data_IF_117038556479
#
_entry.id   IF_117038556479
#
_cell.length_a   1.000
_cell.length_b   1.000
_cell.length_c   1.000
_cell.angle_alpha   90.00
_cell.angle_beta   90.00
_cell.angle_gamma   90.00
#
_symmetry.space_group_name_H-M   'P 1'
#
loop_
_entity.id
_entity.type
_entity.pdbx_description
1 polymer ?
#
# COMPACT_ATOMS: atom_id res chain seq x y z
N UNK A 1 -15.88 -19.27 19.78
CA UNK A 1 -17.12 -18.62 19.52
C UNK A 1 -17.11 -17.92 20.85
N UNK A 2 -17.11 -18.45 22.30
CA UNK A 2 -17.27 -17.54 23.62
C UNK A 2 -16.07 -16.21 23.68
N UNK A 3 -14.98 -16.17 23.14
CA UNK A 3 -14.10 -15.50 22.81
C UNK A 3 -14.49 -14.24 22.14
N UNK A 4 -14.93 -14.55 21.26
CA UNK A 4 -15.88 -13.57 19.94
C UNK A 4 -16.89 -12.69 20.20
N UNK A 5 -18.04 -13.74 21.29
CA UNK A 5 -19.41 -12.70 21.96
C UNK A 5 -18.49 -11.66 22.74
N UNK A 6 -17.43 -12.22 23.53
CA UNK A 6 -16.64 -11.52 25.09
C UNK A 6 -16.41 -10.39 24.00
N UNK A 7 -15.63 -10.22 22.97
CA UNK A 7 -15.26 -9.30 22.37
C UNK A 7 -16.09 -8.18 21.72
N UNK A 8 -16.88 -8.74 20.51
CA UNK A 8 -18.34 -7.97 20.11
C UNK A 8 -18.75 -7.41 21.24
N UNK A 9 -19.13 -7.28 22.82
CA UNK A 9 -19.47 -7.33 23.50
C UNK A 9 -19.09 -5.65 24.09
N UNK A 10 -17.34 -5.89 24.33
CA UNK A 10 -16.62 -5.34 24.84
C UNK A 10 -16.73 -3.99 24.03
N UNK A 11 -16.91 -4.09 22.29
CA UNK A 11 -16.43 -3.15 21.25
C UNK A 11 -18.10 -2.58 20.83
N UNK A 12 -19.08 -2.77 21.22
CA UNK A 12 -20.30 -2.29 21.73
C UNK A 12 -20.60 -1.36 22.68
N UNK A 13 -19.79 -1.80 23.31
CA UNK A 13 -19.89 -0.99 24.52
C UNK A 13 -19.26 0.44 24.97
N UNK A 14 -17.94 -0.16 24.21
CA UNK A 14 -16.54 1.31 23.98
C UNK A 14 -16.46 1.41 22.21
N UNK A 15 -17.46 1.74 21.58
CA UNK A 15 -17.82 2.43 20.21
C UNK A 15 -16.70 3.40 19.84
N UNK A 16 -15.93 3.72 20.46
CA UNK A 16 -14.75 4.67 20.35
C UNK A 16 -13.37 3.92 20.10
N UNK A 17 -13.60 3.26 20.56
CA UNK A 17 -11.87 2.11 20.48
C UNK A 17 -11.82 1.52 19.12
N UNK A 18 -10.74 2.27 18.91
CA UNK A 18 -10.23 2.06 17.31
C UNK A 18 -9.57 0.27 17.21
N UNK A 19 -9.68 -0.23 15.90
CA UNK A 19 -9.02 -1.36 16.13
C UNK A 19 -10.36 -2.28 16.22
N UNK A 20 -11.28 -2.46 16.51
CA UNK A 20 -12.09 -2.99 16.91
C UNK A 20 -12.80 -4.20 15.69
N UNK A 21 -12.99 -3.49 14.88
CA UNK A 21 -13.20 -4.56 13.04
C UNK A 21 -12.18 -6.03 12.81
N UNK A 22 -10.45 -4.96 13.13
CA UNK A 22 -9.50 -5.52 13.09
C UNK A 22 -8.80 -7.07 14.18
N UNK A 23 -9.70 -6.63 15.16
CA UNK A 23 -9.69 -7.67 16.52
C UNK A 23 -10.59 -8.84 16.48
N UNK A 24 -12.07 -8.50 15.69
CA UNK A 24 -12.88 -9.23 15.23
C UNK A 24 -12.58 -9.83 14.36
N UNK A 25 -11.88 -9.44 12.79
CA UNK A 25 -11.15 -10.41 12.09
C UNK A 25 -9.95 -11.52 12.52
N UNK A 26 -9.31 -11.04 13.21
CA UNK A 26 -7.99 -12.13 14.10
C UNK A 26 -8.72 -12.93 14.60
N UNK A 27 -9.76 -12.62 15.45
CA UNK A 27 -10.66 -13.43 16.24
C UNK A 27 -11.08 -14.76 15.61
N UNK A 28 -11.74 -14.34 14.81
CA UNK A 28 -12.59 -15.20 13.47
C UNK A 28 -11.52 -15.87 12.51
N UNK A 29 -10.26 -15.55 12.04
CA UNK A 29 -9.31 -16.06 11.66
C UNK A 29 -9.27 -17.25 12.36
N UNK A 30 -8.45 -16.77 13.21
CA UNK A 30 -8.14 -17.95 14.45
C UNK A 30 -9.14 -19.05 14.87
N UNK A 31 -10.24 -19.00 14.86
CA UNK A 31 -11.40 -19.74 15.17
C UNK A 31 -11.44 -20.79 14.21
N UNK A 32 -11.59 -19.75 13.03
CA UNK A 32 -11.76 -20.87 11.53
C UNK A 32 -10.17 -21.89 11.46
N UNK A 33 -9.21 -21.65 11.48
CA UNK A 33 -7.91 -22.13 11.77
C UNK A 33 -7.90 -23.20 13.02
N UNK A 34 -9.02 -22.84 14.07
CA UNK A 34 -8.86 -24.02 15.06
C UNK A 34 -9.95 -25.09 15.13
N UNK A 35 -10.82 -24.63 13.83
CA UNK A 35 -11.76 -25.36 13.59
C UNK A 35 -13.30 -24.49 14.56
N UNK A 36 -13.03 -23.98 15.14
CA UNK A 36 -13.65 -23.76 16.37
C UNK A 36 -14.81 -22.74 16.12
N UNK A 37 -14.45 -21.67 15.45
CA UNK A 37 -16.15 -21.16 14.02
C UNK A 37 -15.99 -21.85 12.74
N UNK A 38 -17.02 -22.49 12.55
CA UNK A 38 -17.32 -22.92 11.18
C UNK A 38 -17.59 -22.30 10.07
N UNK A 39 -17.61 -22.26 9.10
CA UNK A 39 -18.38 -21.58 7.60
C UNK A 39 -19.42 -21.13 8.16
N UNK A 40 -20.60 -22.12 8.64
CA UNK A 40 -21.82 -21.84 8.96
C UNK A 40 -22.05 -20.64 9.82
N UNK A 41 -20.99 -20.67 10.86
CA UNK A 41 -21.00 -20.00 12.11
C UNK A 41 -20.79 -18.12 11.56
N UNK A 42 -19.16 -18.41 10.54
CA UNK A 42 -19.13 -16.89 9.64
C UNK A 42 -20.27 -16.24 9.00
N UNK A 43 -21.11 -17.30 8.43
CA UNK A 43 -21.89 -16.94 7.58
C UNK A 43 -23.38 -16.58 8.58
N UNK A 44 -23.51 -16.73 9.53
CA UNK A 44 -24.87 -16.50 10.22
C UNK A 44 -24.58 -16.10 11.55
N UNK A 45 -23.38 -15.77 12.18
CA UNK A 45 -23.06 -15.76 13.37
C UNK A 45 -22.28 -14.57 13.86
N UNK A 46 -21.00 -14.70 12.75
CA UNK A 46 -20.07 -13.47 12.91
C UNK A 46 -20.54 -12.07 12.29
N UNK A 47 -20.29 -10.94 13.13
CA UNK A 47 -20.83 -9.56 13.33
C UNK A 47 -19.54 -8.89 13.88
N UNK A 48 -19.60 -7.48 12.82
CA UNK A 48 -20.47 -7.36 11.85
C UNK A 48 -20.37 -8.24 10.58
N UNK A 49 -21.51 -7.55 9.36
CA UNK A 49 -21.02 -8.49 8.19
C UNK A 49 -19.60 -8.37 7.16
N UNK A 50 -18.73 -7.06 7.69
CA UNK A 50 -17.60 -6.47 7.28
C UNK A 50 -16.46 -7.60 7.76
N UNK A 51 -17.25 -8.47 9.06
CA UNK A 51 -15.98 -9.17 9.58
C UNK A 51 -15.94 -10.53 8.26
N UNK A 52 -17.16 -10.53 8.42
CA UNK A 52 -16.69 -11.89 7.35
C UNK A 52 -16.58 -11.90 6.09
N UNK A 53 -16.80 -10.44 5.49
CA UNK A 53 -16.38 -9.91 4.38
C UNK A 53 -15.18 -10.14 4.03
N UNK A 54 -14.49 -9.14 5.27
CA UNK A 54 -12.94 -9.50 5.25
C UNK A 54 -12.12 -10.73 5.39
N UNK A 55 -12.59 -11.61 5.61
CA UNK A 55 -12.08 -12.85 5.66
C UNK A 55 -11.59 -13.30 3.81
N UNK A 56 -12.74 -12.75 3.24
CA UNK A 56 -12.17 -12.94 1.84
C UNK A 56 -11.04 -12.93 1.39
N UNK A 57 -10.21 -11.71 1.96
CA UNK A 57 -9.26 -11.52 1.49
C UNK A 57 -7.69 -12.35 2.41
N UNK A 58 -8.31 -13.40 2.88
CA UNK A 58 -7.35 -14.42 3.43
C UNK A 58 -6.73 -15.08 2.31
N UNK A 59 -5.28 -15.58 2.38
CA UNK A 59 -4.36 -16.59 1.61
C UNK A 59 -4.60 -18.07 1.80
N UNK A 60 -3.89 -17.79 3.25
CA UNK A 60 -3.82 -19.12 4.00
C UNK A 60 -4.95 -20.24 2.98
N UNK A 61 -4.83 -21.66 2.94
CA UNK A 61 -5.96 -22.47 2.62
C UNK A 61 -7.15 -22.98 3.16
N UNK A 62 -6.55 -23.19 4.49
CA UNK A 62 -7.74 -23.48 5.46
C UNK A 62 -9.03 -22.46 5.80
N UNK A 63 -8.55 -21.01 5.72
CA UNK A 63 -9.18 -19.77 5.68
C UNK A 63 -9.60 -19.26 4.31
N UNK A 64 -9.46 -19.58 3.26
CA UNK A 64 -9.54 -19.32 1.69
C UNK A 64 -10.51 -20.11 1.26
N UNK A 65 -10.75 -21.51 1.81
CA UNK A 65 -11.68 -22.43 1.13
C UNK A 65 -13.00 -21.72 2.43
N UNK A 66 -12.86 -21.26 3.55
CA UNK A 66 -14.25 -20.74 3.92
C UNK A 66 -14.76 -19.42 2.80
N UNK A 67 -13.19 -19.03 2.82
CA UNK A 67 -13.47 -17.49 2.16
C UNK A 67 -14.40 -17.80 0.45
N UNK A 68 -13.82 -18.83 0.38
CA UNK A 68 -15.00 -19.40 -0.86
C UNK A 68 -16.06 -19.89 -1.07
N UNK A 69 -16.40 -20.52 0.11
CA UNK A 69 -18.34 -20.48 0.17
C UNK A 69 -18.62 -19.11 0.63
N UNK A 70 -17.93 -18.53 1.16
CA UNK A 70 -18.76 -17.13 1.53
C UNK A 70 -18.69 -16.56 0.09
N UNK A 71 -18.10 -16.38 -0.71
CA UNK A 71 -18.04 -15.67 -1.87
C UNK A 71 -18.92 -16.21 -3.00
N UNK A 72 -19.34 -17.61 -3.16
CA UNK A 72 -20.03 -18.25 -3.49
C UNK A 72 -21.26 -17.91 -3.17
N UNK A 73 -21.70 -17.72 -1.78
CA UNK A 73 -23.36 -17.33 -1.05
C UNK A 73 -23.34 -15.97 -1.77
N UNK A 74 -22.39 -14.78 -1.48
CA UNK A 74 -22.55 -13.58 -1.83
C UNK A 74 -23.03 -13.59 -3.57
N UNK A 75 -22.29 -14.40 -3.96
CA UNK A 75 -22.38 -13.89 -5.64
C UNK A 75 -23.81 -14.68 -6.04
N UNK A 76 -24.40 -15.88 -5.41
CA UNK A 76 -25.47 -16.46 -5.43
C UNK A 76 -26.30 -15.54 -5.57
N UNK A 77 -26.72 -14.56 -3.82
CA UNK A 77 -27.59 -13.76 -3.18
C UNK A 77 -27.75 -12.65 -4.53
N UNK A 78 -26.48 -12.32 -5.00
CA UNK A 78 -26.76 -10.94 -5.47
C UNK A 78 -26.96 -11.12 -7.50
N UNK A 79 -26.47 -12.31 -7.47
CA UNK A 79 -26.42 -12.73 -9.24
C UNK A 79 -25.37 -11.54 -9.95
N UNK A 80 -26.38 -10.85 -11.10
CA UNK A 80 -25.90 -10.39 -12.17
C UNK A 80 -26.44 -9.14 -11.86
N UNK A 81 -27.26 -8.62 -10.62
CA UNK A 81 -28.08 -7.43 -10.97
C UNK A 81 -26.89 -6.58 -10.26
N UNK A 82 -27.50 -5.47 -10.75
CA UNK A 82 -26.09 -4.07 -10.63
C UNK A 82 -26.26 -3.42 -9.30
N UNK A 83 -27.60 -3.28 -9.02
CA UNK A 83 -28.26 -2.66 -7.86
C UNK A 83 -27.80 -3.24 -6.73
N UNK A 84 -27.92 -4.45 -6.49
CA UNK A 84 -28.35 -5.31 -5.74
C UNK A 84 -26.86 -5.29 -5.16
N UNK A 85 -25.59 -5.33 -6.05
CA UNK A 85 -24.07 -5.24 -5.70
C UNK A 85 -24.09 -3.74 -5.15
N UNK A 86 -24.43 -2.76 -6.01
CA UNK A 86 -23.75 -1.66 -5.02
C UNK A 86 -24.59 -1.07 -3.69
N UNK A 87 -26.01 -2.01 -3.29
CA UNK A 87 -26.54 -2.09 -2.26
C UNK A 87 -25.56 -2.88 -0.76
N UNK A 88 -25.09 -3.90 -1.44
CA UNK A 88 -24.49 -4.49 -0.78
C UNK A 88 -22.79 -3.97 -0.43
N UNK A 89 -22.52 -3.22 -1.60
CA UNK A 89 -21.10 -2.46 -1.61
C UNK A 89 -21.02 -1.46 -0.69
N UNK A 90 -22.01 -0.12 -0.53
CA UNK A 90 -22.52 0.77 0.16
C UNK A 90 -22.59 0.63 1.57
N UNK A 91 -23.23 -0.60 1.89
CA UNK A 91 -23.76 -1.40 3.42
C UNK A 91 -22.89 -1.93 4.50
N UNK A 92 -21.93 -2.61 3.67
CA UNK A 92 -21.40 -3.67 4.41
C UNK A 92 -20.34 -2.81 5.59
N UNK A 93 -20.00 -1.89 5.46
CA UNK A 93 -19.46 -0.97 6.37
C UNK A 93 -20.09 -0.68 7.69
N UNK A 94 -21.55 -0.43 7.43
CA UNK A 94 -22.00 0.06 8.57
C UNK A 94 -23.45 -1.39 8.93
N UNK A 95 -23.55 -2.13 8.18
CA UNK A 95 -24.26 -3.42 8.45
C UNK A 95 -23.70 -4.02 9.45
N UNK A 96 -24.47 -4.35 10.53
CA UNK A 96 -24.27 -4.54 11.75
C UNK A 96 -24.43 -5.58 11.91
N UNK A 97 -25.47 -6.47 11.55
CA UNK A 97 -26.33 -7.82 11.95
C UNK A 97 -24.94 -9.01 10.99
N UNK A 98 -25.60 -10.15 10.55
CA UNK A 98 -24.39 -11.27 10.03
C UNK A 98 -24.60 -10.34 8.56
N UNK A 99 -23.68 -11.34 7.97
CA UNK A 99 -23.26 -11.35 6.32
C UNK A 99 -24.78 -12.04 5.72
N UNK A 100 -25.41 -12.68 6.22
CA UNK A 100 -26.48 -13.52 5.76
C UNK A 100 -28.07 -12.57 6.15
N UNK A 101 -27.67 -11.84 7.17
CA UNK A 101 -29.20 -10.87 7.57
C UNK A 101 -28.77 -9.91 6.27
N UNK A 102 -27.70 -9.73 6.10
CA UNK A 102 -27.34 -8.53 4.99
C UNK A 102 -28.14 -8.64 3.59
N UNK A 103 -27.54 -10.18 3.39
CA UNK A 103 -27.95 -10.60 1.80
C UNK A 103 -29.79 -10.72 1.80
N UNK A 104 -29.76 -10.77 3.16
CA UNK A 104 -31.34 -10.59 3.02
C UNK A 104 -32.35 -9.62 3.13
N UNK A 105 -31.45 -8.51 3.54
CA UNK A 105 -31.96 -7.59 3.78
C UNK A 105 -32.77 -7.29 4.99
N UNK A 106 -32.31 -8.24 6.08
CA UNK A 106 -32.73 -8.64 7.51
C UNK A 106 -31.96 -7.41 8.70
N UNK A 107 -32.89 -6.02 9.16
CA UNK A 107 -32.10 -5.47 9.43
C UNK A 107 -32.44 -5.77 10.83
N UNK A 108 -30.84 -6.44 11.66
CA UNK A 108 -31.63 -6.10 13.17
C UNK A 108 -30.29 -4.74 13.46
N UNK A 109 -31.11 -4.26 13.70
CA UNK A 109 -30.88 -2.58 14.89
C UNK A 109 -29.99 -2.59 15.74
N UNK A 110 -29.08 -2.67 15.14
CA UNK A 110 -27.49 -2.19 16.35
C UNK A 110 -26.10 -1.52 15.42
N UNK A 111 -25.68 -1.31 16.49
CA UNK A 111 -24.81 0.56 16.02
C UNK A 111 -23.16 -0.24 15.15
N UNK A 112 -23.04 0.27 14.40
CA UNK A 112 -21.75 -0.16 13.58
C UNK A 112 -20.47 0.02 14.22
N UNK A 113 -19.32 -0.84 13.68
CA UNK A 113 -17.88 -1.03 14.21
C UNK A 113 -17.22 0.35 12.94
N UNK A 114 -16.69 1.30 13.24
CA UNK A 114 -15.68 1.64 12.58
C UNK A 114 -14.89 1.09 12.05
N UNK A 115 -14.74 0.72 10.53
CA UNK A 115 -13.41 0.24 9.73
C UNK A 115 -12.00 1.17 10.89
N UNK A 116 -10.91 0.45 11.31
CA UNK A 116 -9.51 1.36 11.42
C UNK A 116 -9.05 1.71 10.68
N UNK A 117 -8.10 2.90 11.06
CA UNK A 117 -7.66 3.94 10.09
C UNK A 117 -6.55 2.99 9.42
N UNK A 118 -5.98 2.26 8.07
CA UNK A 118 -5.17 1.97 7.46
C UNK A 118 -3.65 2.43 7.92
N UNK A 119 -2.81 1.15 8.27
CA UNK A 119 -1.32 0.67 8.30
C UNK A 119 -0.61 -0.19 7.50
N UNK A 120 0.14 0.53 7.10
CA UNK A 120 0.73 -0.52 5.51
C UNK A 120 1.30 -1.12 6.54
N UNK A 121 2.52 -1.05 7.15
CA UNK A 121 2.58 -2.21 8.33
C UNK A 121 2.42 -2.94 9.55
N UNK A 122 1.62 -2.59 9.90
CA UNK A 122 0.27 -3.51 10.87
C UNK A 122 -0.12 -4.27 10.03
N UNK A 123 -0.67 -4.18 8.54
CA UNK A 123 -1.26 -5.26 7.73
C UNK A 123 -2.76 -5.09 8.18
N UNK A 124 -3.48 -3.97 8.28
CA UNK A 124 -5.10 -4.08 8.37
C UNK A 124 -5.35 -2.56 7.19
N UNK A 125 -5.51 -2.94 6.33
CA UNK A 125 -5.74 -2.16 4.60
C UNK A 125 -6.50 -3.11 3.97
N UNK A 126 -7.60 -4.19 4.59
CA UNK A 126 -8.33 -4.87 3.92
C UNK A 126 -9.58 -3.85 3.76
N UNK A 127 -10.58 -3.14 2.85
CA UNK A 127 -11.73 -2.53 2.79
C UNK A 127 -12.88 -3.77 2.72
N UNK A 128 -13.65 -4.07 3.80
CA UNK A 128 -15.02 -4.88 3.01
C UNK A 128 -15.75 -4.21 1.78
N UNK A 129 -16.15 -2.99 1.45
CA UNK A 129 -16.32 -2.50 0.25
C UNK A 129 -15.63 -2.44 -1.37
N UNK A 130 -13.71 -2.97 -0.60
CA UNK A 130 -13.06 -2.94 -1.67
C UNK A 130 -13.17 -4.41 -2.23
N UNK A 131 -13.37 -5.84 -1.07
CA UNK A 131 -13.73 -6.94 -1.20
C UNK A 131 -15.28 -7.47 -2.35
N UNK A 132 -16.30 -6.67 -1.48
CA UNK A 132 -17.17 -6.46 -2.50
C UNK A 132 -17.06 -6.47 -3.75
N UNK A 133 -16.91 -4.71 -3.81
CA UNK A 133 -16.82 -4.52 -5.58
C UNK A 133 -15.29 -5.64 -6.33
N UNK A 134 -14.71 -6.09 -6.04
CA UNK A 134 -13.24 -7.16 -6.27
C UNK A 134 -14.29 -8.06 -6.42
N UNK A 135 -14.77 -9.05 -5.90
CA UNK A 135 -16.04 -9.68 -6.04
C UNK A 135 -17.01 -9.74 -7.48
N UNK A 136 -17.75 -8.47 -7.38
CA UNK A 136 -18.45 -8.10 -7.93
C UNK A 136 -18.63 -7.92 -9.87
N UNK A 137 -19.33 -8.67 -10.74
CA UNK A 137 -19.15 -8.83 -11.97
C UNK A 137 -18.27 -7.37 -12.45
N UNK A 138 -17.74 -7.77 -13.44
CA UNK A 138 -17.06 -6.03 -13.93
C UNK A 138 -18.10 -5.15 -13.89
N UNK A 139 -19.03 -5.71 -14.91
CA UNK A 139 -20.41 -4.91 -15.43
C UNK A 139 -20.86 -3.89 -14.10
N UNK A 140 -21.30 -4.95 -13.18
CA UNK A 140 -21.51 -4.43 -11.67
C UNK A 140 -20.84 -3.76 -10.88
N UNK A 141 -19.31 -3.96 -10.92
CA UNK A 141 -18.26 -2.72 -10.63
C UNK A 141 -18.18 -1.71 -11.27
N UNK A 142 -18.60 -1.56 -12.29
CA UNK A 142 -18.29 -0.17 -13.36
C UNK A 142 -19.74 0.21 -12.60
N UNK A 143 -20.86 -0.12 -12.73
CA UNK A 143 -22.59 0.50 -13.16
C UNK A 143 -22.63 1.02 -11.40
N UNK A 144 -21.45 0.60 -10.48
CA UNK A 144 -21.42 1.25 -8.81
C UNK A 144 -20.88 2.66 -8.98
N UNK A 145 -20.15 2.54 -9.90
CA UNK A 145 -18.70 4.12 -9.81
C UNK A 145 -19.51 5.11 -10.44
N UNK A 146 -20.00 4.42 -11.54
CA UNK A 146 -20.49 5.39 -12.58
C UNK A 146 -22.08 5.96 -12.35
N UNK A 147 -22.76 5.15 -12.39
CA UNK A 147 -24.38 5.17 -12.25
C UNK A 147 -25.10 5.80 -11.26
N UNK A 148 -25.65 6.49 -11.10
CA UNK A 148 -26.43 6.80 -10.17
C UNK A 148 -27.11 8.18 -10.07
N UNK A 149 -28.12 9.38 -9.12
CA UNK A 149 -28.89 10.40 -9.56
C UNK A 149 -27.74 11.07 -8.44
N UNK A 150 -27.85 12.48 -8.85
CA UNK A 150 -26.87 13.31 -8.06
C UNK A 150 -26.57 12.91 -6.46
N UNK A 151 -27.36 13.44 -5.60
CA UNK A 151 -27.18 12.79 -4.50
C UNK A 151 -26.53 11.38 -4.20
N UNK A 152 -26.89 10.11 -4.95
CA UNK A 152 -26.08 8.65 -5.03
C UNK A 152 -24.95 8.91 -5.66
N UNK A 153 -24.62 9.61 -6.24
CA UNK A 153 -23.05 9.96 -7.08
C UNK A 153 -22.11 10.64 -6.34
N UNK A 154 -22.81 11.77 -5.48
CA UNK A 154 -21.69 12.27 -4.53
C UNK A 154 -21.44 11.22 -3.28
N UNK A 155 -22.33 10.04 -2.79
CA UNK A 155 -22.07 9.53 -1.63
C UNK A 155 -21.02 8.57 -2.57
N UNK A 156 -21.09 7.61 -3.23
CA UNK A 156 -20.21 6.89 -3.96
C UNK A 156 -18.84 7.56 -4.57
N UNK A 157 -18.92 8.54 -4.54
CA UNK A 157 -17.20 9.81 -5.06
C UNK A 157 -16.87 9.33 -3.88
N UNK A 158 -17.49 10.08 -2.54
CA UNK A 158 -16.93 9.83 -1.34
C UNK A 158 -16.84 8.81 -0.85
N UNK A 159 -17.24 7.33 -1.04
CA UNK A 159 -16.86 6.31 -0.74
C UNK A 159 -15.75 5.57 -1.50
N UNK A 160 -15.44 5.96 -3.08
CA UNK A 160 -14.46 5.70 -4.03
C UNK A 160 -13.39 6.45 -3.42
N UNK A 161 -13.36 7.71 -3.05
CA UNK A 161 -12.18 8.53 -2.35
C UNK A 161 -11.57 7.83 -1.23
N UNK A 162 -12.73 7.04 -0.18
CA UNK A 162 -12.29 6.38 0.74
C UNK A 162 -11.77 4.99 0.06
N UNK A 163 -12.04 3.95 -0.62
CA UNK A 163 -12.01 2.81 -0.98
C UNK A 163 -10.17 2.65 -1.42
N UNK A 164 -9.87 4.42 -2.47
CA UNK A 164 -8.79 4.42 -3.24
C UNK A 164 -7.37 4.07 -2.42
N UNK A 165 -7.69 4.24 -0.73
CA UNK A 165 -6.38 4.57 0.35
C UNK A 165 -6.39 3.01 0.90
N UNK A 166 -7.19 2.08 0.17
CA UNK A 166 -7.08 0.64 0.62
C UNK A 166 -7.24 -0.54 -0.14
N UNK A 167 -6.52 -1.71 0.38
CA UNK A 167 -6.50 -3.17 -1.00
C UNK A 167 -8.11 -4.14 -0.04
N UNK A 168 -8.99 -4.60 -1.21
CA UNK A 168 -8.17 -4.50 -2.67
C UNK A 168 -7.94 -3.65 -3.55
N UNK A 169 -7.31 -3.45 -4.43
CA UNK A 169 -7.48 -2.25 -5.60
C UNK A 169 -8.27 -3.18 -6.82
N UNK A 170 -9.35 -3.02 -6.96
CA UNK A 170 -9.99 -3.36 -8.19
C UNK A 170 -9.58 -2.64 -9.39
N UNK A 171 -9.67 -2.93 -11.14
CA UNK A 171 -9.17 -2.40 -12.43
C UNK A 171 -10.60 -1.35 -12.08
N UNK A 172 -12.02 -1.36 -11.97
CA UNK A 172 -12.95 -0.55 -11.87
C UNK A 172 -12.83 0.99 -10.71
N UNK A 173 -12.04 0.78 -9.82
CA UNK A 173 -11.72 1.94 -8.94
C UNK A 173 -11.02 2.21 -9.86
N UNK A 174 -9.98 1.98 -9.91
CA UNK A 174 -8.47 2.61 -10.36
C UNK A 174 -9.25 3.45 -11.78
N UNK A 175 -9.59 2.68 -12.78
CA UNK A 175 -9.84 3.42 -14.12
C UNK A 175 -11.19 4.62 -13.67
N UNK A 176 -11.88 4.56 -12.57
CA UNK A 176 -12.79 5.77 -11.94
C UNK A 176 -12.12 6.95 -11.69
N UNK A 177 -11.04 6.39 -10.39
CA UNK A 177 -10.25 7.61 -9.96
C UNK A 177 -9.20 8.17 -10.91
N UNK A 178 -8.80 7.69 -12.20
CA UNK A 178 -8.10 7.67 -13.19
C UNK A 178 -9.19 9.03 -14.58
N UNK A 179 -10.17 8.34 -14.30
CA UNK A 179 -11.28 9.46 -15.09
C UNK A 179 -11.27 10.63 -14.77
N UNK A 180 -12.09 11.56 -15.23
CA UNK A 180 -12.34 13.28 -15.29
C UNK A 180 -13.39 13.37 -14.55
N UNK A 181 -14.19 11.97 -14.10
CA UNK A 181 -15.01 12.18 -12.86
C UNK A 181 -14.51 11.48 -11.55
N UNK A 182 -13.01 11.43 -11.54
CA UNK A 182 -12.53 10.88 -10.22
C UNK A 182 -11.55 12.29 -9.43
N UNK A 183 -12.05 12.36 -8.08
CA UNK A 183 -11.40 13.70 -7.37
C UNK A 183 -10.21 13.59 -6.98
N UNK A 184 -9.61 14.86 -7.52
CA UNK A 184 -8.23 15.10 -6.94
C UNK A 184 -7.91 14.51 -5.78
N UNK A 185 -9.12 14.40 -4.62
CA UNK A 185 -8.61 13.36 -3.10
C UNK A 185 -8.31 12.02 -3.29
N UNK A 186 -9.18 11.22 -4.48
CA UNK A 186 -9.37 10.26 -4.48
C UNK A 186 -7.88 9.61 -5.42
N UNK A 187 -7.33 10.44 -6.20
CA UNK A 187 -5.83 10.27 -7.26
C UNK A 187 -4.97 10.09 -6.00
N UNK A 188 -5.07 11.53 -4.88
CA UNK A 188 -4.14 11.20 -4.36
C UNK A 188 -4.15 10.36 -2.90
N UNK A 189 -5.10 9.86 -2.97
CA UNK A 189 -5.50 8.60 -2.09
C UNK A 189 -5.16 7.41 -2.56
N UNK A 190 -5.13 7.31 -3.63
CA UNK A 190 -4.34 5.78 -4.78
C UNK A 190 -3.32 6.09 -4.46
N UNK A 191 -2.35 7.42 -5.18
CA UNK A 191 -1.08 7.61 -5.10
C UNK A 191 -0.49 7.66 -3.74
N UNK A 192 -0.94 7.64 -2.17
CA UNK A 192 -0.69 7.58 -0.63
C UNK A 192 -1.10 5.58 -0.62
N UNK A 193 -1.41 5.38 -1.11
CA UNK A 193 -1.89 3.40 -0.85
C UNK A 193 -0.84 2.80 -1.24
N UNK A 194 0.07 2.64 0.28
CA UNK A 194 1.38 1.94 0.10
C UNK A 194 1.40 0.35 -1.20
N UNK A 195 -0.23 -0.44 -1.53
CA UNK A 195 -0.13 -1.38 -2.46
C UNK A 195 -0.22 -0.63 -4.42
N UNK A 196 -0.52 0.56 -4.45
CA UNK A 196 -0.51 1.37 -5.75
C UNK A 196 0.38 0.61 -6.76
N UNK A 197 -0.07 -0.24 -7.90
CA UNK A 197 1.44 -0.44 -8.50
C UNK A 197 1.95 0.90 -9.59
N UNK A 198 3.24 0.23 -9.51
CA UNK A 198 3.73 1.68 -10.15
C UNK A 198 3.37 1.95 -11.84
N UNK A 199 2.71 0.93 -12.48
CA UNK A 199 2.10 1.57 -13.40
C UNK A 199 1.04 2.30 -13.57
N UNK A 200 -0.04 2.37 -12.43
CA UNK A 200 -0.77 3.15 -11.50
C UNK A 200 -0.37 4.63 -10.84
N UNK A 201 0.66 4.31 -10.50
CA UNK A 201 1.67 5.86 -9.83
C UNK A 201 2.31 6.31 -11.13
N UNK A 202 2.66 5.86 -12.27
CA UNK A 202 3.13 6.21 -13.30
C UNK A 202 1.88 7.21 -14.16
N UNK A 203 0.88 6.74 -13.98
CA UNK A 203 -0.36 7.40 -14.50
C UNK A 203 -0.58 8.64 -14.05
N UNK A 204 -0.63 8.35 -12.50
CA UNK A 204 -1.02 9.68 -11.72
C UNK A 204 -0.18 10.75 -11.48
N UNK A 205 1.24 10.50 -11.99
CA UNK A 205 2.37 11.64 -11.92
C UNK A 205 1.47 12.55 -13.52
N UNK A 206 1.51 11.68 -14.38
CA UNK A 206 1.00 12.30 -15.78
C UNK A 206 -0.39 13.41 -15.77
N UNK A 207 -1.55 13.05 -14.33
CA UNK A 207 -2.37 14.04 -14.44
C UNK A 207 -1.61 15.00 -14.06
N UNK A 208 -2.02 16.32 -14.50
CA UNK A 208 -1.38 18.24 -14.60
C UNK A 208 -2.01 18.26 -13.60
N UNK A 209 -1.13 19.15 -12.80
CA UNK A 209 -1.97 20.16 -11.66
C UNK A 209 -1.86 19.58 -10.22
N UNK A 210 -1.20 18.78 -9.66
CA UNK A 210 -1.59 17.98 -8.45
C UNK A 210 0.15 17.73 -7.59
N UNK A 211 0.80 18.68 -6.79
CA UNK A 211 1.61 18.78 -6.40
C UNK A 211 1.58 17.49 -5.23
N UNK A 212 0.83 17.42 -4.68
CA UNK A 212 0.58 16.61 -3.70
C UNK A 212 0.88 15.04 -3.83
N UNK A 213 0.15 14.83 -5.05
CA UNK A 213 0.21 13.34 -6.14
C UNK A 213 1.94 13.24 -6.25
N UNK A 214 2.63 14.01 -6.72
CA UNK A 214 4.38 13.77 -6.78
C UNK A 214 4.88 13.79 -5.66
N UNK A 215 4.36 14.76 -4.39
CA UNK A 215 4.79 14.75 -3.15
C UNK A 215 4.14 12.97 -2.59
N UNK A 216 3.26 12.66 -2.65
CA UNK A 216 3.08 11.09 -1.97
C UNK A 216 3.60 10.20 -3.05
N UNK A 217 4.38 10.06 -4.21
CA UNK A 217 4.70 9.19 -4.79
C UNK A 217 6.37 9.19 -4.34
N UNK A 218 7.02 10.49 -4.46
CA UNK A 218 8.31 10.72 -3.48
C UNK A 218 8.23 9.81 -1.97
N UNK A 219 7.72 9.53 -1.18
CA UNK A 219 7.25 9.11 0.18
C UNK A 219 6.44 8.21 -0.06
N UNK A 220 5.98 7.59 -1.17
CA UNK A 220 5.37 6.40 -0.99
C UNK A 220 5.78 4.96 -0.69
N UNK A 221 5.39 4.20 0.65
CA UNK A 221 6.45 3.10 1.02
C UNK A 221 7.36 2.41 -0.01
N UNK A 222 6.40 2.13 -0.93
CA UNK A 222 6.88 0.94 -1.96
C UNK A 222 7.00 1.27 -3.42
N UNK A 223 6.92 2.83 -3.86
CA UNK A 223 7.01 3.11 -5.07
C UNK A 223 8.26 2.74 -5.83
N UNK A 224 8.51 1.99 -6.63
CA UNK A 224 9.84 1.33 -8.00
C UNK A 224 10.44 2.59 -8.07
N UNK A 225 11.77 2.59 -7.88
CA UNK A 225 12.60 3.49 -8.34
C UNK A 225 12.41 4.50 -9.42
N UNK A 226 12.30 3.65 -10.73
CA UNK A 226 11.63 4.72 -11.44
C UNK A 226 10.73 5.63 -11.42
N UNK A 227 9.50 5.46 -10.94
CA UNK A 227 8.20 6.11 -10.82
C UNK A 227 8.70 7.33 -9.92
N UNK A 228 9.42 7.06 -8.73
CA UNK A 228 10.08 7.89 -7.47
C UNK A 228 10.86 8.61 -8.14
N UNK A 229 11.74 8.87 -8.77
CA UNK A 229 12.51 9.18 -9.70
C UNK A 229 12.00 10.48 -10.79
N UNK A 230 10.85 10.08 -11.61
CA UNK A 230 10.26 10.78 -12.21
C UNK A 230 9.68 11.54 -10.96
N UNK A 231 9.16 11.58 -9.92
CA UNK A 231 8.23 12.10 -9.18
C UNK A 231 9.79 12.85 -8.12
N UNK A 232 10.55 12.69 -7.84
CA UNK A 232 11.71 13.66 -8.02
C UNK A 232 12.04 15.09 -9.02
N UNK A 233 12.54 14.66 -10.59
CA UNK A 233 12.69 15.42 -11.45
C UNK A 233 11.68 16.61 -11.72
N UNK A 234 10.43 16.25 -10.95
CA UNK A 234 9.51 17.63 -11.13
C UNK A 234 9.98 18.46 -9.52
N UNK A 235 10.72 18.12 -8.60
CA UNK A 235 10.98 19.02 -7.62
C UNK A 235 12.40 19.39 -7.29
N UNK A 236 13.44 18.96 -8.86
CA UNK A 236 14.85 18.87 -8.78
C UNK A 236 15.59 20.06 -8.17
N UNK A 237 14.88 21.53 -8.68
CA UNK A 237 15.18 22.69 -8.68
C UNK A 237 15.09 23.37 -7.05
N UNK A 238 14.31 22.23 -6.10
CA UNK A 238 14.05 22.46 -4.74
C UNK A 238 14.25 22.03 -3.69
N UNK A 239 15.40 22.07 -3.27
CA UNK A 239 16.05 20.84 -2.68
C UNK A 239 15.83 20.87 -0.82
N UNK A 240 15.19 21.62 -0.64
CA UNK A 240 14.18 21.23 0.76
C UNK A 240 13.12 20.70 0.34
N UNK A 241 12.34 20.26 -0.72
CA UNK A 241 11.51 19.51 -0.66
C UNK A 241 11.55 17.76 -1.12
N UNK A 242 13.35 17.73 -1.58
CA UNK A 242 13.55 16.55 -2.01
C UNK A 242 14.32 15.96 -0.51
N UNK A 243 14.97 16.53 0.61
CA UNK A 243 14.95 16.61 1.48
C UNK A 243 13.91 15.75 2.50
N UNK A 244 12.99 16.77 2.74
CA UNK A 244 11.42 16.28 3.41
C UNK A 244 11.04 15.09 2.57
N UNK A 245 11.13 14.88 1.83
CA UNK A 245 10.49 13.49 1.06
C UNK A 245 11.57 12.33 1.65
N UNK A 246 13.02 12.59 1.08
CA UNK A 246 14.15 11.42 1.92
C UNK A 246 13.95 11.39 3.18
N UNK A 247 13.92 12.33 4.00
CA UNK A 247 13.49 11.77 5.26
C UNK A 247 12.57 11.18 5.74
N UNK A 248 11.38 11.17 5.10
CA UNK A 248 10.08 10.25 5.40
C UNK A 248 10.47 8.93 4.79
N UNK A 249 11.01 9.06 3.34
CA UNK A 249 11.81 7.35 3.09
C UNK A 249 12.70 6.79 3.96
N UNK A 250 13.51 7.47 4.38
CA UNK A 250 14.59 7.11 5.08
C UNK A 250 14.20 6.13 6.32
N UNK A 251 12.84 6.89 6.89
CA UNK A 251 12.59 5.67 8.20
C UNK A 251 12.53 4.96 8.17
N UNK A 252 11.79 4.21 7.68
CA UNK A 252 12.11 2.70 7.04
C UNK A 252 12.04 2.19 5.75
N UNK A 253 12.58 2.77 4.53
CA UNK A 253 12.98 2.74 2.93
C UNK A 253 14.37 2.72 2.53
N UNK A 254 15.47 2.27 3.39
CA UNK A 254 16.55 2.25 3.08
C UNK A 254 17.12 1.39 1.62
N UNK A 255 16.17 0.68 1.51
CA UNK A 255 16.17 -0.65 -0.13
C UNK A 255 15.54 0.54 -0.67
N UNK A 256 14.29 1.17 -0.59
CA UNK A 256 13.32 2.06 -1.69
C UNK A 256 14.41 2.89 -2.11
N UNK A 257 15.36 3.78 -1.52
CA UNK A 257 16.60 4.28 -1.60
C UNK A 257 17.55 3.95 -2.40
N UNK A 258 18.16 2.81 -2.10
CA UNK A 258 18.66 2.22 -3.15
C UNK A 258 18.04 1.63 -4.48
N UNK A 259 16.93 1.07 -4.39
CA UNK A 259 16.21 1.09 -5.68
C UNK A 259 15.82 2.49 -6.62
N UNK A 260 15.97 3.45 -5.54
CA UNK A 260 16.02 4.54 -6.81
C UNK A 260 17.42 5.62 -7.18
N UNK A 261 18.16 5.25 -6.93
CA UNK A 261 19.40 5.19 -6.98
C UNK A 261 19.66 4.34 -8.34
N UNK A 262 19.43 3.34 -8.23
CA UNK A 262 19.66 2.64 -9.34
C UNK A 262 18.99 2.90 -10.44
N UNK A 263 17.82 3.36 -10.23
CA UNK A 263 16.78 3.80 -11.53
C UNK A 263 17.12 5.31 -11.89
N UNK A 264 18.63 5.83 -11.12
CA UNK A 264 18.71 7.12 -11.75
C UNK A 264 19.78 6.43 -13.63
N UNK A 265 19.55 7.28 -14.48
CA UNK A 265 19.82 6.91 -15.60
C UNK A 265 21.71 7.54 -15.10
N UNK A 266 22.20 6.68 -16.23
CA UNK A 266 24.07 6.62 -15.63
C UNK A 266 24.87 8.16 -16.48
N UNK A 267 24.23 9.11 -17.33
CA UNK A 267 24.18 9.69 -17.31
C UNK A 267 23.85 11.40 -16.47
N UNK A 268 22.85 10.77 -15.97
CA UNK A 268 22.64 11.68 -14.62
C UNK A 268 23.45 11.49 -13.34
N UNK A 269 24.71 11.35 -13.31
CA UNK A 269 25.59 11.20 -12.05
C UNK A 269 25.37 12.66 -10.81
N UNK A 270 24.81 13.67 -11.44
CA UNK A 270 24.59 14.78 -11.01
C UNK A 270 23.19 14.35 -9.78
N UNK A 271 22.49 14.41 -10.30
CA UNK A 271 21.20 13.74 -9.86
C UNK A 271 21.20 12.49 -8.89
N UNK A 272 21.82 11.43 -9.04
CA UNK A 272 22.76 10.74 -7.72
C UNK A 272 23.68 11.01 -6.85
N UNK A 273 24.68 12.22 -6.98
CA UNK A 273 24.90 12.77 -6.00
C UNK A 273 24.09 13.79 -5.60
N UNK A 274 23.29 14.55 -5.98
CA UNK A 274 22.26 15.37 -5.37
C UNK A 274 21.37 14.55 -3.94
N UNK A 275 21.00 13.28 -4.62
CA UNK A 275 20.25 12.56 -3.72
C UNK A 275 20.82 12.02 -2.43
N UNK A 276 22.11 11.19 -2.62
CA UNK A 276 23.00 11.26 -1.35
C UNK A 276 23.64 11.65 -0.90
N UNK A 277 23.65 13.46 -1.45
CA UNK A 277 24.40 14.46 -0.52
C UNK A 277 22.55 15.20 0.55
N UNK A 278 21.56 14.75 -0.12
CA UNK A 278 19.91 15.65 0.75
C UNK A 278 19.85 14.34 1.75
N UNK A 279 19.89 13.08 1.31
CA UNK A 279 19.64 11.89 2.40
C UNK A 279 20.77 11.98 3.32
N UNK A 280 22.00 12.69 3.62
CA UNK A 280 22.96 12.74 4.53
C UNK A 280 22.96 11.62 5.71
N UNK A 281 22.68 12.56 6.52
CA UNK A 281 22.70 11.64 7.99
C UNK A 281 21.67 10.37 8.04
N UNK A 282 20.63 10.62 7.34
CA UNK A 282 19.29 9.91 7.10
C UNK A 282 19.67 8.23 6.36
N UNK A 283 20.71 7.92 6.14
CA UNK A 283 21.40 6.76 5.35
C UNK A 283 22.20 6.04 6.66
N UNK A 284 22.31 4.82 6.92
CA UNK A 284 22.87 4.54 7.81
C UNK A 284 24.00 3.80 6.90
N UNK A 285 25.13 3.45 7.71
CA UNK A 285 26.46 3.07 7.11
C UNK A 285 26.32 2.39 6.02
N UNK A 286 24.93 1.14 6.33
CA UNK A 286 25.20 -0.34 4.79
C UNK A 286 24.52 0.70 3.72
N UNK A 287 23.53 1.38 3.71
CA UNK A 287 22.99 1.94 2.83
C UNK A 287 23.91 3.05 1.87
N UNK A 288 24.89 3.93 2.85
CA UNK A 288 25.41 4.59 2.35
C UNK A 288 26.79 4.21 1.91
N UNK A 289 27.12 3.10 2.18
CA UNK A 289 28.41 2.03 1.57
C UNK A 289 27.58 2.13 -0.03
N UNK A 290 26.49 1.23 0.01
CA UNK A 290 25.99 1.10 -1.36
C UNK A 290 25.37 2.08 -2.40
N UNK A 291 25.23 3.60 -2.15
CA UNK A 291 25.03 4.11 -2.25
C UNK A 291 26.25 4.90 -3.03
N UNK A 292 27.29 5.20 -2.32
CA UNK A 292 28.51 5.13 -2.48
C UNK A 292 28.85 4.60 -3.78
N UNK A 293 29.24 3.17 -3.71
CA UNK A 293 29.48 2.32 -4.61
C UNK A 293 28.91 2.65 -5.82
N UNK A 294 27.46 2.95 -6.18
CA UNK A 294 26.33 3.65 -7.17
C UNK A 294 27.33 4.61 -7.93
N UNK A 295 27.83 5.68 -7.10
CA UNK A 295 27.91 6.95 -7.43
C UNK A 295 28.96 6.60 -8.42
N UNK A 296 30.42 6.23 -7.78
CA UNK A 296 31.62 5.84 -8.13
C UNK A 296 31.54 4.78 -9.36
N UNK A 297 30.46 4.03 -9.90
CA UNK A 297 30.53 3.44 -10.87
C UNK A 297 29.88 4.51 -12.00
N UNK A 298 29.41 5.79 -11.52
CA UNK A 298 28.87 6.50 -13.06
C UNK A 298 29.61 7.85 -12.78
N UNK A 299 30.62 8.33 -11.82
CA UNK A 299 31.12 9.44 -11.68
C UNK A 299 32.17 8.99 -11.31
N UNK A 300 32.99 7.93 -11.03
CA UNK A 300 34.20 7.79 -10.32
C UNK A 300 34.41 8.09 -9.54
N UNK A 301 35.74 8.12 -8.55
CA UNK A 301 36.01 8.22 -7.13
C UNK A 301 35.76 9.04 -6.36
N UNK A 302 35.92 10.20 -7.29
CA UNK A 302 36.29 11.65 -6.39
C UNK A 302 34.97 12.57 -6.28
N UNK A 303 33.97 12.16 -6.95
CA UNK A 303 32.46 12.46 -6.71
C UNK A 303 32.18 11.68 -4.99
N UNK A 304 32.85 10.55 -4.69
CA UNK A 304 32.39 10.47 -3.77
C UNK A 304 33.48 10.58 -2.44
N UNK A 305 34.56 11.10 -2.71
CA UNK A 305 35.48 11.47 -1.91
C UNK A 305 35.07 13.12 -1.53
N UNK A 306 34.60 13.73 -2.34
CA UNK A 306 33.82 14.92 -1.77
C UNK A 306 32.71 14.74 -1.02
N UNK A 307 31.91 13.75 -1.27
CA UNK A 307 30.78 13.50 -0.43
C UNK A 307 31.09 13.36 1.27
N UNK A 308 32.02 12.07 1.04
CA UNK A 308 32.28 11.76 2.30
C UNK A 308 33.06 12.14 2.88
N UNK A 309 33.90 13.43 3.00
CA UNK A 309 34.77 14.43 3.43
C UNK A 309 34.12 15.26 4.14
N UNK A 310 32.77 15.73 2.84
CA UNK A 310 32.22 16.67 3.76
C UNK A 310 31.07 16.31 4.73
N UNK A 311 30.83 14.95 4.78
CA UNK A 311 29.91 14.21 5.59
C UNK A 311 30.54 14.13 7.36
N UNK A 312 31.57 13.48 7.00
CA UNK A 312 32.70 12.50 8.19
C UNK A 312 33.63 14.26 8.84
N UNK A 313 33.52 15.37 8.14
CA UNK A 313 34.22 16.67 8.44
C UNK A 313 35.68 16.67 8.75
N UNK A 314 36.40 15.49 8.52
CA UNK A 314 38.18 14.83 8.48
C UNK A 314 37.85 13.93 7.69
N UNK A 315 39.53 14.17 7.11
CA UNK A 315 39.77 12.60 6.82
C UNK A 315 39.78 11.40 8.02
N UNK A 316 40.13 11.95 8.77
CA UNK A 316 40.33 10.61 9.74
C UNK A 316 38.73 10.03 10.05
N UNK A 317 37.89 10.29 9.83
CA UNK A 317 36.22 10.21 10.34
C UNK A 317 35.80 9.51 9.03
N UNK A 318 36.19 9.94 7.73
CA UNK A 318 35.82 9.39 6.58
C UNK A 318 35.90 7.33 6.57
N UNK A 319 34.91 6.88 5.71
CA UNK A 319 35.18 5.78 5.15
C UNK A 319 36.04 5.12 4.93
N UNK A 320 36.42 3.68 5.99
CA UNK A 320 38.16 3.64 5.73
C UNK A 320 38.53 3.56 4.25
N UNK A 321 37.47 2.90 2.83
CA UNK A 321 37.61 2.05 2.03
C UNK A 321 37.76 3.45 1.08
N UNK A 322 36.84 4.09 1.16
CA UNK A 322 36.84 5.80 0.76
C UNK A 322 38.30 6.36 0.77
N UNK A 323 38.58 6.71 2.06
CA UNK A 323 39.85 6.79 2.27
C UNK A 323 41.40 6.50 1.71
N UNK A 324 41.35 5.02 2.08
CA UNK A 324 42.02 4.63 1.47
C UNK A 324 42.31 4.58 -0.44
N UNK A 325 41.11 4.37 -1.02
CA UNK A 325 41.01 5.08 -2.73
C UNK A 325 41.25 6.49 -2.65
N UNK A 326 40.99 7.25 -1.93
CA UNK A 326 41.74 8.90 -1.86
C UNK A 326 42.79 8.79 -1.74
N UNK A 327 43.45 8.22 -1.00
CA UNK A 327 45.27 7.80 -0.56
C UNK A 327 45.70 7.46 -1.74
N UNK A 328 45.10 6.43 -2.44
CA UNK A 328 45.71 5.65 -3.66
C UNK A 328 45.86 6.60 -5.04
N UNK A 329 44.76 7.36 -4.87
CA UNK A 329 44.36 8.19 -6.31
C UNK A 329 44.22 7.56 -7.68
N UNK A 330 43.63 6.13 -7.23
CA UNK A 330 43.21 5.29 -8.24
C UNK A 330 41.58 5.05 -8.18
N UNK A 331 40.55 5.44 -8.84
CA UNK A 331 39.06 5.53 -9.16
C UNK A 331 38.62 3.94 -9.19
N UNK A 332 39.44 3.20 -9.84
CA UNK A 332 39.38 1.76 -10.24
C UNK A 332 39.45 0.40 -9.45
N UNK A 333 39.03 0.77 -8.32
CA UNK A 333 38.47 -0.51 -7.10
C UNK A 333 37.46 0.32 -6.21
N UNK A 334 36.89 1.44 -6.26
CA UNK A 334 36.31 2.12 -5.04
C UNK A 334 35.45 1.51 -5.54
N UNK A 335 34.51 1.06 -6.08
CA UNK A 335 33.11 1.09 -6.62
C UNK A 335 33.11 -0.79 -6.06
N UNK A 336 34.22 -1.64 -6.40
CA UNK A 336 34.23 -3.08 -5.82
C UNK A 336 34.90 -3.32 -4.39
N UNK A 337 35.44 -2.52 -3.99
CA UNK A 337 35.82 -2.63 -2.96
C UNK A 337 34.51 -2.56 -2.02
N UNK A 338 33.50 -1.46 -2.13
CA UNK A 338 32.37 -1.18 -1.33
C UNK A 338 31.15 -1.79 -1.69
N UNK A 339 31.03 -2.62 -2.80
CA UNK A 339 30.48 -4.33 -2.62
C UNK A 339 30.73 -5.32 -2.14
N UNK A 340 31.98 -5.59 -1.59
CA UNK A 340 32.19 -6.69 -0.77
C UNK A 340 31.09 -6.78 0.43
N UNK A 341 30.84 -6.06 1.04
CA UNK A 341 29.71 -6.08 1.88
C UNK A 341 28.06 -5.88 1.27
N UNK A 342 27.43 -6.62 0.75
CA UNK A 342 26.66 -6.23 0.15
C UNK A 342 25.22 -5.58 1.16
N UNK A 343 24.38 -4.90 0.84
CA UNK A 343 23.83 -3.89 1.86
C UNK A 343 22.34 -5.27 2.07
N UNK A 344 22.12 -5.75 3.65
CA UNK A 344 21.09 -6.65 4.14
C UNK A 344 19.97 -6.04 4.44
N UNK A 345 18.85 -5.80 3.34
CA UNK A 345 17.58 -5.22 3.93
C UNK A 345 16.86 -6.28 4.99
N UNK A 346 16.91 -5.25 6.13
CA UNK A 346 16.11 -5.94 7.33
C UNK A 346 14.48 -6.22 6.58
N UNK A 347 13.78 -5.27 6.16
CA UNK A 347 12.73 -5.81 5.73
C UNK A 347 12.31 -6.50 4.21
N UNK A 348 13.28 -7.55 3.61
CA UNK A 348 13.11 -7.90 2.35
C UNK A 348 12.24 -8.61 2.49
N UNK A 349 11.54 -9.28 3.21
CA UNK A 349 10.10 -10.01 3.50
C UNK A 349 8.89 -9.83 3.06
N UNK A 350 8.89 -8.07 3.76
CA UNK A 350 7.98 -7.09 4.05
C UNK A 350 7.99 -6.73 2.07
N UNK A 351 9.35 -6.03 1.58
CA UNK A 351 8.94 -5.43 0.78
C UNK A 351 9.11 -6.31 -0.59
N UNK A 352 9.18 -7.93 -0.45
CA UNK A 352 8.92 -9.24 -1.47
C UNK A 352 7.46 -9.42 -1.38
N UNK A 353 6.28 -9.51 -0.10
CA UNK A 353 5.26 -8.86 -0.13
C UNK A 353 4.10 -7.91 -0.55
N UNK A 354 5.00 -6.81 -0.41
CA UNK A 354 4.48 -5.92 -0.70
C UNK A 354 4.35 -5.73 -2.63
N UNK A 355 5.37 -6.01 -2.87
CA UNK A 355 5.98 -6.26 -4.45
C UNK A 355 4.87 -7.34 -4.86
N UNK A 356 4.59 -8.22 -4.41
CA UNK A 356 3.56 -9.31 -5.12
C UNK A 356 2.33 -9.02 -5.16
N UNK A 357 2.00 -7.62 -4.24
CA UNK A 357 0.50 -7.70 -4.01
C UNK A 357 0.26 -6.18 -5.21
N UNK A 358 1.11 -5.64 -5.64
CA UNK A 358 1.52 -4.27 -6.49
C UNK A 358 1.27 -4.59 -7.65
N UNK A 359 1.43 -5.53 -7.99
CA UNK A 359 1.50 -6.44 -9.92
C UNK A 359 -0.33 -5.71 -10.43
N UNK A 360 0.21 -5.22 -11.66
CA UNK A 360 -1.05 -4.56 -12.59
C UNK A 360 -2.06 -5.76 -12.54
N UNK A 361 -1.19 -6.57 -13.15
CA UNK A 361 -2.40 -8.40 -13.26
C UNK A 361 -3.57 -8.46 -12.34
N UNK A 362 -3.06 -8.05 -10.91
CA UNK A 362 -3.86 -8.14 -10.03
C UNK A 362 -5.20 -7.20 -9.62
N UNK A 363 -5.09 -6.20 -10.52
CA UNK A 363 -6.05 -5.18 -10.48
C UNK A 363 -7.66 -5.93 -11.30
N UNK A 364 -7.15 -6.94 -12.42
CA UNK A 364 -8.41 -7.69 -12.90
C UNK A 364 -8.93 -8.88 -11.76
N UNK A 365 -8.01 -9.13 -11.11
CA UNK A 365 -8.18 -10.94 -10.27
C UNK A 365 -7.54 -10.11 -8.78
N UNK A 366 -8.46 -9.21 -8.28
CA UNK A 366 -7.24 -8.75 -6.68
C UNK A 366 -7.20 -9.76 -5.93
N UNK A 367 -8.73 -11.15 -6.09
CA UNK A 367 -8.43 -11.91 -4.69
C UNK A 367 -8.21 -13.46 -5.79
N UNK A 368 -7.35 -13.45 -6.30
CA UNK A 368 -6.90 -14.78 -7.22
C UNK A 368 -6.73 -15.82 -6.69
N UNK A 369 -6.66 -16.12 -5.32
CA UNK A 369 -7.16 -17.18 -4.09
C UNK A 369 -8.34 -17.67 -4.36
N UNK A 370 -9.16 -16.67 -4.45
CA UNK A 370 -10.70 -17.25 -4.19
C UNK A 370 -11.43 -18.31 -5.66
N UNK A 371 -10.35 -18.62 -6.83
CA UNK A 371 -10.60 -19.26 -7.63
C UNK A 371 -11.07 -20.77 -7.63
#
# INVERSE_FOLDING_TARGET
MADYHRAISHFQNHPGRAGGLTHLRTLTIRGVRAGTISPHEVLFRVRPAAVAVSILAERERQVADVGKLIAARITAAAGTDPERWSTLIDRVESWTGSLLSMLTDDADARPSLPPSRPNAWTGHLWRPANILLALAPAECARHFLTAGAVGTAVRRAGLAQRMAAFVPLSRALVEHTLSSRGSGRARLSLAANAFTPDAVLAELLRWVGEPAIATAVREHDFAGGAVRYEAFQAVRERPEAIRRSLAVLLEYGQQQFLDLLAAVPEDDAVGIHMLIKLAGDALDPDTRRAAYARLAEVCEAEAVWTLDLAYAGSLEAMEPRVRASMAAGSAGSLAESLRTEPFRDPYQGVNVAAAAMRRADLLGRPLPWLR
#
